data_IF_254401059718
#
_entry.id   IF_254401059718
#
_cell.length_a   1.000
_cell.length_b   1.000
_cell.length_c   1.000
_cell.angle_alpha   90.00
_cell.angle_beta   90.00
_cell.angle_gamma   90.00
#
_symmetry.space_group_name_H-M   'P 1'
#
loop_
_entity.id
_entity.type
_entity.pdbx_description
1 polymer ?
#
# COMPACT_ATOMS: atom_id res chain seq x y z
N UNK A 1 8.50 1.92 18.53
CA UNK A 1 7.71 1.00 19.79
C UNK A 1 6.54 0.55 19.24
N UNK A 2 6.66 -0.72 19.32
CA UNK A 2 5.33 -1.34 19.22
C UNK A 2 4.26 -1.50 20.37
N UNK A 3 2.92 -1.47 20.07
CA UNK A 3 1.93 -1.43 21.18
C UNK A 3 1.57 -3.04 21.43
N UNK A 4 1.78 -3.84 20.76
CA UNK A 4 1.73 -5.25 21.26
C UNK A 4 2.03 -6.02 22.92
N UNK A 5 3.23 -5.80 23.10
CA UNK A 5 3.62 -6.45 24.36
C UNK A 5 3.09 -5.94 25.42
N UNK A 6 2.39 -4.54 25.63
CA UNK A 6 1.90 -3.95 26.78
C UNK A 6 0.74 -4.19 26.68
N UNK A 7 0.06 -3.96 25.47
CA UNK A 7 -1.17 -4.61 25.31
C UNK A 7 -1.38 -6.36 25.90
N UNK A 8 -0.05 -6.80 26.13
CA UNK A 8 -1.03 -8.69 26.16
C UNK A 8 -0.34 -8.45 27.49
N UNK A 9 0.59 -7.58 28.03
CA UNK A 9 0.85 -7.82 29.97
C UNK A 9 -0.61 -7.16 30.57
N UNK A 10 -1.02 -5.96 30.26
CA UNK A 10 -2.46 -5.70 30.54
C UNK A 10 -3.45 -6.40 30.46
N UNK A 11 -3.57 -7.56 29.40
CA UNK A 11 -4.89 -8.41 29.04
C UNK A 11 -4.54 -9.17 30.07
N UNK A 12 -3.23 -9.99 30.07
CA UNK A 12 -2.62 -10.75 31.14
C UNK A 12 -3.21 -10.36 33.27
N UNK A 13 -3.12 -9.20 33.08
CA UNK A 13 -3.13 -8.58 34.43
C UNK A 13 -4.54 -8.49 34.61
N UNK A 14 -5.41 -7.97 33.42
CA UNK A 14 -6.75 -7.70 33.77
C UNK A 14 -7.83 -8.96 34.50
N UNK A 15 -7.36 -10.14 34.28
CA UNK A 15 -7.85 -11.15 35.29
C UNK A 15 -9.41 -11.89 33.83
N UNK A 16 -9.59 -11.06 33.28
CA UNK A 16 -10.58 -11.57 32.33
C UNK A 16 -10.60 -13.06 31.54
N UNK A 17 -11.60 -13.41 31.61
CA UNK A 17 -11.34 -14.52 31.10
C UNK A 17 -11.13 -14.77 29.61
N UNK A 18 -10.31 -15.82 29.32
CA UNK A 18 -9.72 -15.90 27.59
C UNK A 18 -11.16 -16.70 27.49
N UNK A 19 -11.83 -16.58 26.36
CA UNK A 19 -13.17 -17.42 25.62
C UNK A 19 -12.47 -17.60 24.42
N UNK A 20 -12.09 -19.13 24.23
CA UNK A 20 -12.33 -19.50 22.96
C UNK A 20 -12.45 -18.96 21.93
N UNK A 21 -11.63 -18.68 20.52
CA UNK A 21 -12.38 -18.78 19.22
C UNK A 21 -13.18 -19.66 19.10
N UNK A 22 -14.59 -18.99 18.13
CA UNK A 22 -15.66 -20.26 17.34
C UNK A 22 -14.54 -21.27 16.65
N UNK A 23 -15.12 -22.47 16.97
CA UNK A 23 -14.36 -23.44 16.00
C UNK A 23 -14.61 -22.99 14.29
N UNK A 24 -13.81 -23.64 13.72
CA UNK A 24 -13.78 -23.76 12.17
C UNK A 24 -15.40 -23.59 11.66
N UNK A 25 -15.80 -22.84 10.73
CA UNK A 25 -17.01 -23.26 10.14
C UNK A 25 -17.21 -24.37 9.10
N UNK A 26 -18.65 -25.13 9.34
CA UNK A 26 -18.40 -26.08 8.29
C UNK A 26 -18.17 -26.01 6.92
N UNK A 27 -17.94 -26.64 6.39
CA UNK A 27 -17.43 -27.05 4.87
C UNK A 27 -16.13 -25.74 4.33
N UNK A 28 -15.14 -25.67 5.79
CA UNK A 28 -13.95 -25.20 5.31
C UNK A 28 -13.24 -25.94 4.38
N UNK A 29 -13.05 -25.79 3.15
CA UNK A 29 -11.96 -26.55 2.33
C UNK A 29 -10.13 -25.88 2.97
N UNK A 30 -9.59 -26.77 3.21
CA UNK A 30 -8.37 -26.69 3.83
C UNK A 30 -7.16 -27.18 3.32
N UNK A 31 -7.49 -26.89 1.83
CA UNK A 31 -6.04 -28.22 0.93
C UNK A 31 -4.46 -27.86 1.91
N UNK A 32 -4.16 -28.94 1.43
CA UNK A 32 -2.41 -28.87 1.73
C UNK A 32 -2.19 -28.38 0.66
N UNK A 33 -0.44 -27.58 0.23
CA UNK A 33 -0.26 -27.21 -0.87
C UNK A 33 -0.28 -27.85 -1.81
N UNK A 34 0.44 -29.35 -1.41
CA UNK A 34 0.09 -30.47 -2.70
C UNK A 34 -0.88 -31.10 -3.28
N UNK A 35 -2.18 -30.63 -2.85
CA UNK A 35 -3.44 -30.12 -3.38
C UNK A 35 -4.24 -29.40 -3.90
N UNK A 36 -3.14 -28.37 -4.34
CA UNK A 36 -3.66 -27.37 -4.46
C UNK A 36 -3.19 -27.10 -6.15
N UNK A 37 -4.13 -26.76 -7.29
CA UNK A 37 -4.40 -26.71 -8.43
C UNK A 37 -2.60 -25.64 -8.61
N UNK A 38 -2.00 -25.90 -9.92
CA UNK A 38 -0.99 -25.58 -10.42
C UNK A 38 -0.63 -23.64 -10.02
N UNK A 39 -1.62 -22.98 -10.26
CA UNK A 39 -1.93 -22.09 -10.61
C UNK A 39 -2.34 -21.34 -9.07
N UNK A 40 -2.96 -22.04 -8.50
CA UNK A 40 -3.01 -21.73 -6.67
C UNK A 40 -2.15 -22.13 -5.82
N UNK A 41 -1.10 -23.16 -5.98
CA UNK A 41 -0.02 -23.46 -5.06
C UNK A 41 1.29 -22.25 -5.52
N UNK A 42 1.25 -21.99 -6.83
CA UNK A 42 2.58 -21.33 -6.97
C UNK A 42 1.86 -19.68 -7.39
N UNK A 43 2.09 -18.82 -6.54
CA UNK A 43 1.81 -17.23 -6.71
C UNK A 43 2.75 -16.43 -6.31
N UNK A 44 3.22 -15.45 -7.52
CA UNK A 44 3.99 -14.27 -7.05
C UNK A 44 5.68 -14.62 -8.49
N UNK A 45 6.29 -13.91 -8.30
CA UNK A 45 7.86 -13.83 -9.07
C UNK A 45 8.95 -13.98 -8.48
N UNK A 46 9.08 -15.03 -7.28
CA UNK A 46 10.10 -15.78 -6.85
C UNK A 46 10.50 -16.85 -7.21
N UNK A 47 11.30 -17.26 -6.39
CA UNK A 47 11.95 -18.73 -6.69
C UNK A 47 10.06 -20.57 -7.08
N UNK A 48 9.48 -20.21 -6.37
CA UNK A 48 8.77 -20.81 -6.25
C UNK A 48 7.88 -20.52 -7.03
N UNK A 49 8.10 -19.49 -7.58
CA UNK A 49 6.74 -18.67 -8.39
C UNK A 49 6.12 -19.06 -9.40
N UNK A 50 5.34 -18.43 -11.20
CA UNK A 50 5.51 -18.83 -12.40
C UNK A 50 6.45 -18.07 -12.62
N UNK A 51 7.21 -18.26 -14.03
CA UNK A 51 7.96 -18.00 -14.77
C UNK A 51 7.01 -16.32 -15.18
N UNK A 52 8.01 -15.45 -14.25
CA UNK A 52 7.00 -14.23 -15.13
C UNK A 52 8.51 -13.76 -16.21
N UNK A 53 7.64 -13.16 -17.15
CA UNK A 53 7.96 -12.24 -18.18
C UNK A 53 8.83 -11.18 -17.53
N UNK A 54 10.13 -10.92 -17.46
CA UNK A 54 10.71 -9.88 -16.92
C UNK A 54 10.29 -8.69 -17.69
N UNK A 55 9.81 -7.33 -16.25
CA UNK A 55 9.40 -6.26 -17.43
C UNK A 55 10.67 -5.34 -17.49
N UNK A 56 10.60 -4.70 -19.50
CA UNK A 56 11.46 -4.06 -19.70
C UNK A 56 11.73 -2.95 -19.00
N UNK A 57 10.69 -1.99 -18.41
CA UNK A 57 10.80 -1.19 -17.98
C UNK A 57 11.24 -1.37 -16.26
N UNK A 58 11.81 -0.26 -15.91
CA UNK A 58 12.31 -0.39 -14.52
C UNK A 58 11.44 -0.20 -13.37
N UNK A 59 11.33 -0.62 -12.47
CA UNK A 59 10.89 -0.44 -11.18
C UNK A 59 10.06 1.26 -11.57
N UNK A 60 8.98 1.68 -10.77
CA UNK A 60 8.11 2.73 -10.59
C UNK A 60 9.00 3.38 -9.56
N UNK A 61 9.36 4.70 -9.80
CA UNK A 61 10.19 5.64 -8.50
C UNK A 61 9.30 6.63 -8.88
N UNK A 62 9.13 7.32 -7.69
CA UNK A 62 8.56 8.64 -7.08
C UNK A 62 9.44 9.87 -7.38
N UNK A 63 9.23 10.60 -8.49
CA UNK A 63 10.74 11.73 -8.00
C UNK A 63 10.27 13.06 -7.62
N UNK A 64 9.10 13.21 -7.72
CA UNK A 64 8.19 14.14 -6.71
C UNK A 64 6.83 14.06 -6.37
N UNK A 65 6.38 14.65 -4.98
CA UNK A 65 7.40 15.06 -3.97
C UNK A 65 8.42 13.75 -3.34
N UNK A 66 10.01 14.26 -3.19
CA UNK A 66 10.54 12.99 -2.38
C UNK A 66 10.17 12.83 -1.42
N UNK A 67 11.32 11.77 -0.75
CA UNK A 67 10.62 11.19 0.49
C UNK A 67 11.27 11.79 1.70
N UNK A 68 10.30 12.43 2.72
CA UNK A 68 10.56 13.11 4.09
C UNK A 68 10.25 14.78 3.35
N UNK A 69 9.97 15.34 1.87
CA UNK A 69 9.08 16.65 1.76
C UNK A 69 8.56 17.19 2.72
N UNK A 70 8.45 18.56 2.95
CA UNK A 70 7.54 19.20 3.43
C UNK A 70 6.66 20.32 2.65
N UNK A 71 5.87 20.50 1.92
CA UNK A 71 4.91 21.02 1.02
C UNK A 71 4.22 22.31 1.89
N UNK A 72 4.44 22.90 1.70
CA UNK A 72 3.08 24.36 1.96
C UNK A 72 2.57 24.12 0.65
N UNK A 73 0.81 23.90 1.10
CA UNK A 73 -0.08 23.95 -0.25
C UNK A 73 -1.29 24.73 0.38
N UNK A 74 -1.00 25.76 1.89
CA UNK A 74 -2.24 26.61 2.37
C UNK A 74 -3.22 25.34 2.46
N UNK A 75 -3.28 24.42 3.34
CA UNK A 75 -4.21 23.23 3.59
C UNK A 75 -5.27 24.03 4.70
N UNK A 76 -4.54 24.79 5.03
CA UNK A 76 -5.47 25.66 6.82
C UNK A 76 -6.43 26.82 5.79
N UNK A 77 -6.80 26.85 4.41
CA UNK A 77 -7.17 27.95 3.33
C UNK A 77 -8.46 27.11 2.68
N UNK A 78 -9.19 27.72 2.57
CA UNK A 78 -10.29 27.37 1.31
C UNK A 78 -9.58 27.14 0.15
N UNK A 79 -8.27 28.28 0.06
CA UNK A 79 -7.80 27.66 -1.45
C UNK A 79 -6.55 26.97 -1.31
N UNK A 80 -6.66 25.69 -0.63
CA UNK A 80 -5.84 24.56 -0.63
C UNK A 80 -5.35 24.12 -1.81
N UNK A 81 -4.07 24.40 -2.22
CA UNK A 81 -3.54 24.23 -3.74
C UNK A 81 -3.19 22.35 -3.86
N UNK A 82 -3.65 21.72 -4.63
CA UNK A 82 -3.51 20.53 -5.83
C UNK A 82 -1.80 20.08 -5.16
N UNK A 83 -1.19 19.03 -4.69
CA UNK A 83 -0.16 18.53 -5.12
C UNK A 83 0.37 17.78 -6.04
N UNK A 84 0.96 18.18 -7.08
CA UNK A 84 1.91 17.20 -8.32
C UNK A 84 2.60 16.68 -8.01
N UNK A 85 2.56 15.02 -8.28
CA UNK A 85 2.46 13.78 -8.33
C UNK A 85 3.59 13.60 -9.49
N UNK A 86 4.79 12.79 -9.84
CA UNK A 86 5.77 12.81 -10.55
C UNK A 86 6.26 11.32 -10.27
N UNK A 87 6.41 10.44 -11.13
CA UNK A 87 6.85 9.06 -11.66
C UNK A 87 8.05 8.84 -12.42
N UNK A 88 9.28 8.24 -12.04
CA UNK A 88 10.01 7.59 -13.82
C UNK A 88 9.78 6.29 -13.56
N UNK A 89 10.34 5.61 -14.64
CA UNK A 89 9.97 4.26 -15.10
C UNK A 89 8.79 4.28 -14.98
N UNK A 90 8.59 2.61 -14.17
CA UNK A 90 7.28 1.44 -14.12
C UNK A 90 6.21 1.83 -15.42
N UNK A 91 5.57 -0.01 -15.62
CA UNK A 91 4.51 -0.09 -16.59
C UNK A 91 3.26 0.54 -16.51
N UNK A 92 3.12 1.50 -17.52
CA UNK A 92 1.97 2.00 -17.26
C UNK A 92 0.40 0.97 -17.44
N UNK A 93 -0.73 1.42 -16.95
CA UNK A 93 -0.96 2.10 -16.19
C UNK A 93 -0.63 2.10 -15.15
N UNK A 94 -0.28 3.18 -14.22
CA UNK A 94 -0.44 3.71 -13.00
C UNK A 94 -1.85 3.45 -12.02
N UNK A 95 -1.51 3.57 -10.43
CA UNK A 95 -2.50 3.75 -9.86
C UNK A 95 -1.64 4.42 -8.89
N UNK A 96 -2.36 6.01 -8.58
CA UNK A 96 -1.95 6.34 -7.31
C UNK A 96 -2.70 5.71 -6.32
N UNK A 97 -2.07 5.99 -4.71
CA UNK A 97 -2.83 6.00 -2.96
C UNK A 97 -2.12 7.12 -2.87
N UNK A 98 -3.31 7.89 -1.66
CA UNK A 98 -3.08 9.07 -0.78
C UNK A 98 -3.72 7.83 0.13
N UNK A 99 -2.38 8.17 1.52
CA UNK A 99 -2.63 7.27 3.20
C UNK A 99 -3.73 5.84 2.47
N UNK A 100 -3.43 5.29 1.79
CA UNK A 100 -3.96 4.04 1.12
C UNK A 100 -4.70 3.83 0.48
N UNK A 101 -5.53 5.10 0.12
CA UNK A 101 -6.60 5.32 -0.75
C UNK A 101 -6.44 5.78 -1.99
N UNK A 102 -7.45 5.00 -3.21
CA UNK A 102 -7.09 5.34 -4.63
C UNK A 102 -7.80 6.45 -5.01
N UNK A 103 -6.42 7.26 -5.74
CA UNK A 103 -6.94 8.23 -6.43
C UNK A 103 -7.95 8.19 -7.60
N UNK A 104 -8.67 9.50 -8.04
CA UNK A 104 -9.55 8.98 -9.02
C UNK A 104 -8.86 8.72 -10.29
N UNK A 105 -9.20 7.82 -10.61
CA UNK A 105 -9.08 7.32 -12.40
C UNK A 105 -7.50 6.56 -12.18
N UNK A 106 -7.82 5.94 -13.87
CA UNK A 106 -6.23 5.11 -14.21
C UNK A 106 -5.53 5.90 -14.92
N UNK A 107 -4.47 6.51 -14.52
CA UNK A 107 -3.34 7.32 -14.93
C UNK A 107 -2.05 6.05 -16.02
N UNK A 108 -2.05 6.96 -17.38
CA UNK A 108 -1.19 6.00 -18.37
C UNK A 108 0.39 7.32 -18.56
N UNK A 109 -0.40 8.41 -17.45
CA UNK A 109 0.64 9.47 -17.50
C UNK A 109 1.56 9.14 -16.56
N UNK A 110 2.75 9.73 -16.47
CA UNK A 110 3.81 9.73 -15.08
C UNK A 110 3.55 10.69 -14.56
N UNK A 111 2.59 11.78 -14.51
CA UNK A 111 2.43 12.68 -13.57
C UNK A 111 0.40 12.21 -13.14
N UNK A 112 0.55 12.67 -11.90
CA UNK A 112 -0.93 12.91 -11.75
C UNK A 112 -1.26 14.30 -10.50
N UNK A 113 -1.90 14.47 -10.06
CA UNK A 113 -2.42 15.45 -9.11
C UNK A 113 -3.15 14.89 -7.59
N UNK A 114 -2.95 15.38 -6.50
CA UNK A 114 -3.44 14.53 -5.44
C UNK A 114 -4.28 16.00 -4.34
N UNK A 115 -5.40 16.09 -4.57
CA UNK A 115 -5.84 17.16 -3.16
C UNK A 115 -6.22 16.48 -1.91
N UNK A 116 -5.03 17.22 -1.77
CA UNK A 116 -4.81 16.59 0.12
C UNK A 116 -6.19 16.78 1.32
N UNK A 117 -6.33 15.99 2.07
CA UNK A 117 -7.85 16.25 2.94
C UNK A 117 -7.10 16.82 4.21
N UNK A 118 -6.48 17.44 4.31
CA UNK A 118 -5.83 18.22 5.46
C UNK A 118 -4.15 18.16 5.87
N UNK A 119 -3.56 18.90 6.63
CA UNK A 119 -2.55 19.13 7.00
C UNK A 119 -1.88 17.70 7.79
N UNK A 120 -0.58 17.44 7.96
CA UNK A 120 0.41 16.62 8.30
C UNK A 120 0.70 15.25 7.80
N UNK A 121 1.48 14.67 8.17
CA UNK A 121 2.37 13.05 7.03
C UNK A 121 0.76 12.29 6.27
N UNK A 122 1.50 12.34 5.21
CA UNK A 122 0.68 11.56 4.35
C UNK A 122 1.64 10.57 3.63
N UNK A 123 1.54 9.87 3.20
CA UNK A 123 1.82 8.22 2.89
C UNK A 123 1.17 8.52 1.21
N UNK A 124 2.76 8.58 -0.11
CA UNK A 124 1.40 8.38 -1.17
C UNK A 124 2.64 7.66 -2.04
N UNK A 125 1.38 6.83 -2.68
CA UNK A 125 2.28 5.55 -2.83
C UNK A 125 1.94 5.26 -4.78
N UNK A 126 2.12 4.77 -5.68
CA UNK A 126 2.66 4.43 -7.41
C UNK A 126 2.42 3.02 -7.09
N UNK A 127 1.75 2.36 -7.97
CA UNK A 127 1.41 1.01 -8.59
C UNK A 127 1.18 0.61 -9.69
N UNK A 128 2.40 -0.13 -10.48
CA UNK A 128 2.41 -0.04 -11.85
C UNK A 128 1.64 -1.32 -12.23
N UNK A 129 1.24 -1.91 -13.48
CA UNK A 129 0.91 -2.61 -14.27
C UNK A 129 1.03 -3.69 -13.77
N UNK A 130 2.18 -3.68 -13.57
CA UNK A 130 3.03 -5.09 -12.80
C UNK A 130 3.39 -5.15 -11.78
N UNK A 131 2.48 -4.47 -11.13
CA UNK A 131 1.79 -4.53 -9.37
C UNK A 131 3.26 -4.06 -8.55
N UNK A 132 4.49 -3.59 -8.91
CA UNK A 132 5.50 -2.85 -8.33
C UNK A 132 4.76 -1.61 -7.80
N UNK A 133 5.44 -1.74 -6.84
CA UNK A 133 4.69 -0.11 -6.40
C UNK A 133 6.23 0.46 -5.60
N UNK A 134 5.88 1.95 -5.52
CA UNK A 134 6.61 3.01 -4.42
C UNK A 134 5.63 4.24 -3.68
N UNK A 135 7.06 4.03 -2.83
CA UNK A 135 6.18 5.08 -1.61
C UNK A 135 7.10 5.41 -1.24
N UNK A 136 6.11 7.10 -0.91
CA UNK A 136 6.90 8.31 0.09
C UNK A 136 6.19 8.39 0.75
N UNK A 137 6.89 9.35 1.70
CA UNK A 137 5.68 9.76 3.44
C UNK A 137 6.62 11.49 3.06
N UNK A 138 5.34 12.05 3.26
CA UNK A 138 5.31 14.21 3.13
C UNK A 138 4.66 14.48 4.09
N UNK A 139 5.36 15.50 4.52
CA UNK A 139 4.59 16.47 5.42
C UNK A 139 3.87 17.53 4.74
N UNK A 140 2.37 17.76 5.17
CA UNK A 140 1.77 18.73 4.15
C UNK A 140 1.34 19.88 5.34
N UNK A 141 1.04 20.96 4.99
CA UNK A 141 0.73 22.08 6.03
C UNK A 141 0.00 23.38 4.78
#
# INVERSE_FOLDING_TARGET
>A
VSAAPILFEGFVRSGLASVPLPGRPPGLFNPKHEELPVTLARFGAGSDGLVQATPTEPAPTIVFPPDGARVDLGTNSADASPLVLKLQGGRAPFRWLANGKPLAGIDRRRIATWQPDGTGYSTLTVIDAAGRAASVKVFVE
#
